data_IF_278034652706
#
_entry.id   IF_278034652706
#
_cell.length_a   1.000
_cell.length_b   1.000
_cell.length_c   1.000
_cell.angle_alpha   90.00
_cell.angle_beta   90.00
_cell.angle_gamma   90.00
#
_symmetry.space_group_name_H-M   'P 1'
#
loop_
_entity.id
_entity.type
_entity.pdbx_description
1 polymer ?
#
# COMPACT_ATOMS: atom_id res chain seq x y z
N UNK A 1 -25.77 15.13 7.29
CA UNK A 1 -24.74 14.57 7.49
C UNK A 1 -23.46 14.58 6.66
N UNK A 2 -22.68 15.39 6.21
CA UNK A 2 -21.38 14.74 5.99
C UNK A 2 -20.68 15.89 5.57
N UNK A 3 -19.75 16.46 6.91
CA UNK A 3 -19.13 17.60 6.77
C UNK A 3 -17.53 17.34 6.55
N UNK A 4 -17.39 16.80 5.50
CA UNK A 4 -16.13 16.62 4.69
C UNK A 4 -15.74 17.49 3.36
N UNK A 5 -14.62 18.68 4.11
CA UNK A 5 -14.21 19.80 3.02
C UNK A 5 -13.25 19.03 2.07
N UNK A 6 -14.23 18.86 1.31
CA UNK A 6 -13.24 18.67 -0.10
C UNK A 6 -13.20 20.05 -0.95
N UNK A 7 -12.36 20.60 -1.63
CA UNK A 7 -11.52 21.39 -2.46
C UNK A 7 -12.91 20.55 -3.89
N UNK A 8 -13.75 21.97 -3.90
CA UNK A 8 -14.39 20.97 -5.04
C UNK A 8 -14.04 20.66 -6.78
N UNK A 9 -13.66 19.33 -6.73
CA UNK A 9 -13.11 19.79 -8.33
C UNK A 9 -14.54 19.82 -8.80
N UNK A 10 -14.79 19.84 -10.16
CA UNK A 10 -15.89 19.95 -10.79
C UNK A 10 -16.22 18.51 -11.30
N UNK A 11 -15.54 17.37 -10.95
CA UNK A 11 -15.72 16.20 -11.88
C UNK A 11 -15.58 14.91 -10.78
N UNK A 12 -16.17 14.52 -10.88
CA UNK A 12 -16.79 13.02 -9.95
C UNK A 12 -15.76 11.80 -11.00
N UNK A 13 -14.91 10.98 -10.16
CA UNK A 13 -14.46 9.76 -10.88
C UNK A 13 -15.83 8.17 -11.16
N UNK A 14 -15.68 7.78 -11.61
CA UNK A 14 -16.30 6.68 -11.92
C UNK A 14 -16.37 5.49 -12.09
N UNK A 15 -14.87 5.33 -13.11
CA UNK A 15 -14.20 4.21 -13.21
C UNK A 15 -12.48 4.77 -13.51
N UNK A 16 -11.79 3.60 -13.19
CA UNK A 16 -9.99 3.85 -13.67
C UNK A 16 -9.81 2.60 -14.25
N UNK A 17 -9.21 2.40 -15.04
CA UNK A 17 -8.53 0.86 -15.25
C UNK A 17 -6.63 1.71 -16.12
N UNK A 18 -5.77 0.70 -15.52
CA UNK A 18 -4.35 1.20 -15.73
C UNK A 18 -4.25 2.10 -15.50
N UNK A 19 -3.71 3.20 -16.86
CA UNK A 19 -3.18 5.02 -16.65
C UNK A 19 -4.82 5.88 -16.87
N UNK A 20 -6.01 4.89 -17.46
CA UNK A 20 -7.18 5.89 -17.47
C UNK A 20 -7.81 5.98 -16.59
N UNK A 21 -8.68 7.41 -16.13
CA UNK A 21 -9.53 7.30 -15.64
C UNK A 21 -11.08 7.95 -16.31
N UNK A 22 -12.19 7.71 -15.63
CA UNK A 22 -13.34 8.23 -16.32
C UNK A 22 -13.82 8.59 -15.41
N UNK A 23 -14.92 10.15 -15.82
CA UNK A 23 -15.65 11.10 -14.56
C UNK A 23 -17.49 10.59 -14.71
N UNK A 24 -17.70 11.24 -14.60
CA UNK A 24 -19.57 10.65 -14.22
C UNK A 24 -19.86 11.37 -15.63
N UNK A 25 -19.70 12.47 -15.99
CA UNK A 25 -20.26 12.99 -17.72
C UNK A 25 -19.21 11.52 -18.78
N UNK A 26 -18.96 10.55 -18.29
CA UNK A 26 -17.93 10.05 -19.65
C UNK A 26 -16.84 10.56 -20.04
N UNK A 27 -16.12 11.26 -19.30
CA UNK A 27 -14.31 12.20 -20.08
C UNK A 27 -13.71 10.90 -19.43
N UNK A 28 -12.71 11.28 -20.57
CA UNK A 28 -11.38 10.03 -19.91
C UNK A 28 -10.22 11.10 -19.31
N UNK A 29 -9.63 10.64 -19.06
CA UNK A 29 -8.12 11.56 -18.72
C UNK A 29 -7.09 10.61 -17.93
N UNK A 30 -5.87 10.83 -18.99
CA UNK A 30 -5.18 9.79 -18.18
C UNK A 30 -4.25 10.50 -16.60
N UNK A 31 -3.98 9.62 -15.75
CA UNK A 31 -3.62 9.48 -14.31
C UNK A 31 -2.19 10.15 -14.49
N UNK A 32 -2.27 11.30 -14.40
CA UNK A 32 -0.26 11.51 -14.28
C UNK A 32 0.11 11.83 -12.73
N UNK A 33 -1.16 11.16 -12.03
CA UNK A 33 -0.87 11.84 -10.52
C UNK A 33 0.01 10.12 -9.66
N UNK A 34 -1.20 9.25 -10.35
CA UNK A 34 -0.84 7.54 -9.79
C UNK A 34 -0.82 7.29 -8.85
N UNK A 35 -1.91 7.92 -8.11
CA UNK A 35 -2.17 8.34 -6.28
C UNK A 35 -1.00 8.89 -5.59
N UNK A 36 -0.22 9.72 -6.06
CA UNK A 36 0.78 10.43 -6.00
C UNK A 36 1.98 9.36 -5.76
N UNK A 37 2.03 8.63 -7.02
CA UNK A 37 3.37 7.19 -6.90
C UNK A 37 3.07 6.20 -6.25
N UNK A 38 1.71 6.01 -5.48
CA UNK A 38 1.23 4.71 -4.83
C UNK A 38 0.66 3.65 -5.82
N UNK A 39 -0.06 4.00 -7.06
CA UNK A 39 -0.46 3.11 -8.14
C UNK A 39 0.41 2.89 -9.43
N UNK A 40 1.88 2.20 -8.90
CA UNK A 40 2.48 1.41 -10.13
C UNK A 40 2.44 0.36 -10.78
N UNK A 41 1.19 -0.13 -10.65
CA UNK A 41 0.80 -1.00 -12.33
C UNK A 41 -0.70 -0.08 -12.39
N UNK A 42 -0.85 0.97 -12.34
CA UNK A 42 -2.20 1.60 -12.29
C UNK A 42 -3.34 1.20 -11.52
N UNK A 43 -4.48 1.69 -12.18
CA UNK A 43 -5.88 1.48 -10.89
C UNK A 43 -6.00 -0.21 -11.77
N UNK A 44 -7.15 -1.11 -10.59
CA UNK A 44 -7.49 -1.92 -10.77
C UNK A 44 -6.58 -3.50 -11.54
N UNK A 45 -5.45 -3.54 -11.29
CA UNK A 45 -4.59 -4.22 -11.83
C UNK A 45 -5.11 -5.42 -11.96
N UNK A 46 -5.09 -6.42 -13.09
CA UNK A 46 -5.90 -7.84 -12.51
C UNK A 46 -5.36 -8.82 -12.18
N UNK A 47 -3.77 -8.76 -11.70
CA UNK A 47 -3.24 -9.62 -10.71
C UNK A 47 -3.34 -9.21 -9.45
N UNK A 48 -3.18 -7.90 -8.94
CA UNK A 48 -3.55 -7.47 -7.87
C UNK A 48 -4.99 -7.65 -7.50
N UNK A 49 -5.98 -7.49 -8.21
CA UNK A 49 -7.62 -7.96 -8.21
C UNK A 49 -7.58 -9.30 -7.57
N UNK A 50 -7.22 -10.26 -8.41
CA UNK A 50 -6.94 -11.76 -8.16
C UNK A 50 -6.70 -11.97 -6.95
N UNK A 51 -5.57 -11.51 -6.34
CA UNK A 51 -4.44 -11.51 -5.20
C UNK A 51 -5.31 -10.93 -3.87
N UNK A 52 -6.07 -10.14 -4.03
CA UNK A 52 -7.01 -9.48 -2.95
C UNK A 52 -8.24 -10.50 -2.95
N UNK A 53 -8.90 -10.48 -3.83
CA UNK A 53 -10.11 -11.51 -4.04
C UNK A 53 -9.83 -12.92 -3.75
N UNK A 54 -8.62 -13.84 -3.80
CA UNK A 54 -7.64 -14.87 -3.05
C UNK A 54 -8.03 -14.75 -1.68
N UNK A 55 -7.60 -13.92 -0.83
CA UNK A 55 -7.11 -13.78 0.14
C UNK A 55 -8.56 -13.59 1.09
N UNK A 56 -9.26 -12.68 0.53
CA UNK A 56 -10.57 -12.69 1.16
C UNK A 56 -11.15 -13.74 1.41
N UNK A 57 -11.37 -14.41 0.09
CA UNK A 57 -12.03 -15.73 0.63
C UNK A 57 -11.33 -16.89 0.75
N UNK A 58 -10.23 -16.74 1.38
CA UNK A 58 -9.45 -18.32 1.69
C UNK A 58 -9.58 -19.21 2.98
N UNK A 59 -10.08 -17.36 4.20
CA UNK A 59 -10.43 -17.77 5.24
C UNK A 59 -9.35 -17.43 5.96
N UNK A 60 -8.07 -16.87 5.36
CA UNK A 60 -6.82 -16.07 6.49
C UNK A 60 -7.32 -15.51 6.94
N UNK A 61 -6.58 -15.17 8.26
CA UNK A 61 -7.19 -13.88 9.50
C UNK A 61 -6.45 -12.23 8.40
N UNK A 62 -7.09 -11.28 8.37
CA UNK A 62 -6.82 -10.34 7.54
C UNK A 62 -6.12 -9.20 8.53
N UNK A 63 -6.05 -9.63 10.00
CA UNK A 63 -5.67 -8.73 11.13
C UNK A 63 -5.25 -9.65 12.10
N UNK A 64 -3.62 -9.68 12.52
CA UNK A 64 -3.05 -10.59 13.49
C UNK A 64 -2.46 -9.83 14.42
N UNK A 65 -2.06 -8.65 14.40
CA UNK A 65 -1.10 -7.75 15.29
C UNK A 65 0.09 -8.28 14.99
N UNK A 66 0.71 -8.56 16.37
CA UNK A 66 1.84 -9.60 16.23
C UNK A 66 2.38 -10.51 15.78
N UNK A 67 1.11 -11.99 15.31
CA UNK A 67 1.13 -13.16 15.17
C UNK A 67 1.46 -12.69 13.89
N UNK A 68 2.62 -14.03 13.02
CA UNK A 68 2.61 -14.16 12.11
C UNK A 68 1.57 -15.00 11.48
N UNK A 69 1.62 -14.95 9.85
CA UNK A 69 1.30 -16.66 8.85
C UNK A 69 2.00 -16.75 7.63
N UNK A 70 1.39 -18.00 7.43
CA UNK A 70 2.59 -18.21 6.03
C UNK A 70 2.52 -17.53 4.98
N UNK A 71 1.67 -16.50 4.61
CA UNK A 71 1.68 -15.73 3.85
C UNK A 71 2.29 -14.18 3.91
N UNK A 72 2.23 -13.90 5.65
CA UNK A 72 3.48 -13.14 6.02
C UNK A 72 4.82 -12.86 5.85
N UNK A 73 5.11 -14.67 6.43
CA UNK A 73 6.52 -14.89 6.17
C UNK A 73 7.12 -14.71 4.59
N UNK A 74 6.09 -15.61 3.87
CA UNK A 74 6.63 -15.44 2.79
C UNK A 74 6.79 -14.13 1.43
N UNK A 75 6.25 -13.13 2.45
CA UNK A 75 5.73 -11.35 1.85
C UNK A 75 7.63 -11.21 2.69
N UNK A 76 7.86 -11.24 3.64
CA UNK A 76 9.08 -11.05 4.46
C UNK A 76 10.48 -11.23 3.76
N UNK A 77 10.42 -12.54 3.72
CA UNK A 77 11.62 -13.90 3.07
C UNK A 77 11.59 -12.54 1.78
N UNK A 78 10.62 -12.77 0.97
CA UNK A 78 10.67 -12.39 -0.56
C UNK A 78 11.09 -10.80 -0.84
N UNK A 79 10.55 -10.21 0.34
CA UNK A 79 11.12 -9.07 0.19
C UNK A 79 12.40 -8.32 0.80
N UNK A 80 13.05 -9.27 1.88
CA UNK A 80 14.76 -9.16 1.83
C UNK A 80 15.29 -9.66 1.11
N UNK A 81 14.61 -10.54 -0.05
CA UNK A 81 15.78 -10.74 -0.88
C UNK A 81 15.94 -10.08 -1.72
N UNK A 82 14.99 -8.99 -2.31
CA UNK A 82 15.34 -7.70 -3.07
C UNK A 82 16.07 -6.92 -2.48
N UNK A 83 16.74 -7.17 -1.17
CA UNK A 83 17.19 -6.23 -1.09
C UNK A 83 19.22 -6.27 -1.10
N UNK A 84 19.98 -5.19 -1.05
CA UNK A 84 21.39 -5.78 -1.24
C UNK A 84 22.09 -7.01 -0.39
N UNK A 85 22.44 -7.56 -0.75
CA UNK A 85 23.25 -9.19 0.14
C UNK A 85 22.16 -9.94 0.85
N UNK A 86 21.17 -10.18 -0.46
CA UNK A 86 19.96 -11.01 -0.08
C UNK A 86 19.02 -10.88 1.36
N UNK A 87 19.41 -9.09 2.16
CA UNK A 87 18.48 -8.98 3.25
C UNK A 87 18.97 -9.37 4.29
N UNK A 88 20.52 -10.21 4.12
CA UNK A 88 20.94 -10.71 5.66
C UNK A 88 21.50 -9.35 7.12
N UNK A 89 21.77 -8.34 6.20
CA UNK A 89 21.94 -7.75 7.28
C UNK A 89 21.04 -6.72 7.40
N UNK A 90 19.47 -6.94 6.81
CA UNK A 90 18.38 -6.18 7.12
C UNK A 90 17.22 -6.52 7.68
N UNK A 91 16.50 -6.27 9.10
CA UNK A 91 15.42 -6.36 9.64
C UNK A 91 14.12 -5.73 8.69
N UNK A 92 12.89 -6.55 9.16
CA UNK A 92 11.89 -5.83 8.52
C UNK A 92 10.71 -5.58 10.04
N UNK A 93 10.17 -4.24 9.84
CA UNK A 93 9.20 -3.73 10.78
C UNK A 93 8.09 -3.28 10.06
N UNK A 94 7.05 -4.14 10.16
CA UNK A 94 6.09 -3.24 9.59
C UNK A 94 5.37 -2.69 9.91
N UNK A 95 4.95 -1.44 9.83
CA UNK A 95 4.19 -0.26 10.76
C UNK A 95 2.99 -0.05 10.02
N UNK A 96 2.10 1.57 10.49
CA UNK A 96 0.70 1.53 9.80
C UNK A 96 1.02 2.37 8.04
N UNK A 97 -0.34 1.52 7.94
CA UNK A 97 0.09 2.05 6.42
C UNK A 97 -0.06 3.09 6.13
N UNK A 98 1.01 4.15 6.29
CA UNK A 98 1.41 4.93 5.61
C UNK A 98 2.95 5.43 5.92
N UNK A 99 3.36 6.50 4.80
CA UNK A 99 4.81 6.37 4.94
C UNK A 99 5.30 7.04 6.20
N UNK A 100 4.41 8.10 6.95
CA UNK A 100 4.46 8.75 8.20
C UNK A 100 4.99 7.90 9.04
N UNK A 101 3.93 6.92 9.02
CA UNK A 101 3.96 5.45 10.53
C UNK A 101 5.55 4.95 10.04
N UNK A 102 5.90 4.82 8.76
CA UNK A 102 7.36 4.23 8.62
C UNK A 102 8.37 4.90 8.81
N UNK A 103 8.36 6.64 8.85
CA UNK A 103 9.46 7.57 9.07
C UNK A 103 9.05 7.64 10.78
N UNK A 104 8.08 7.37 11.84
CA UNK A 104 7.86 7.69 13.24
C UNK A 104 8.45 6.35 13.40
N UNK A 105 8.48 5.22 13.09
CA UNK A 105 9.06 3.97 13.35
C UNK A 105 10.55 3.90 13.16
N UNK A 106 11.10 4.62 12.44
CA UNK A 106 12.46 5.03 12.13
C UNK A 106 12.97 5.65 13.07
N UNK A 107 12.44 6.75 13.37
CA UNK A 107 13.08 7.88 14.24
C UNK A 107 13.26 7.51 15.74
N UNK A 108 12.19 6.27 16.20
CA UNK A 108 11.81 5.68 17.38
C UNK A 108 13.03 4.74 17.45
N UNK A 109 13.65 4.21 16.58
CA UNK A 109 14.44 2.87 16.33
C UNK A 109 15.58 3.75 16.54
N UNK A 110 16.08 5.12 15.80
CA UNK A 110 17.16 5.52 16.10
C UNK A 110 17.56 5.98 16.95
N UNK A 111 16.45 6.38 17.80
CA UNK A 111 16.68 7.11 19.22
C UNK A 111 17.01 5.67 20.24
N UNK A 112 16.50 5.23 20.03
CA UNK A 112 16.81 3.60 21.17
C UNK A 112 18.10 3.15 21.08
N UNK A 113 18.82 3.07 19.75
CA UNK A 113 19.85 2.65 19.55
C UNK A 113 20.63 3.50 20.26
N UNK A 114 20.52 4.77 20.00
CA UNK A 114 21.90 6.07 20.90
C UNK A 114 21.67 6.67 22.19
N UNK A 115 20.64 5.71 22.65
CA UNK A 115 20.60 5.79 24.36
C UNK A 115 21.39 5.34 24.55
N UNK A 116 22.44 5.99 25.59
CA UNK A 116 23.20 5.14 26.58
C UNK A 116 22.86 4.24 27.45
#
# INVERSE_FOLDING_TARGET
>A
MSGVIRARLPFAITKANGVWITDADNKEYLDCLAGAGTLALGHNHPDVLKSIQSVITSGLPLHTLDLTTPLKDAFSEYLLSMLPGQGKEYCLQFTGPSGADAVEAALKLAKKSHWP
#
